data_IF_685648624125
#
_entry.id   IF_685648624125
#
_cell.length_a   1.000
_cell.length_b   1.000
_cell.length_c   1.000
_cell.angle_alpha   90.00
_cell.angle_beta   90.00
_cell.angle_gamma   90.00
#
_symmetry.space_group_name_H-M   'P 1'
#
loop_
_entity.id
_entity.type
_entity.pdbx_description
1 polymer ?
#
# COMPACT_ATOMS: atom_id res chain seq x y z
N UNK A 1 -2.39 -3.52 -31.60
CA UNK A 1 -2.60 -3.60 -30.33
C UNK A 1 -1.80 -2.74 -29.17
N UNK A 2 -2.04 -1.53 -29.28
CA UNK A 2 -1.09 -0.61 -28.50
C UNK A 2 -2.53 0.40 -27.81
N UNK A 3 -3.66 0.34 -28.31
CA UNK A 3 -4.43 1.50 -27.52
C UNK A 3 -5.29 0.75 -25.88
N UNK A 4 -4.93 -0.69 -25.57
CA UNK A 4 -5.97 -0.86 -24.57
C UNK A 4 -5.11 -0.55 -23.43
N UNK A 5 -3.64 -1.33 -23.26
CA UNK A 5 -2.93 -1.10 -22.60
C UNK A 5 -2.82 0.45 -21.66
N UNK A 6 -2.90 1.16 -22.45
CA UNK A 6 -2.96 3.04 -22.10
C UNK A 6 -3.63 3.02 -21.26
N UNK A 7 -5.27 2.33 -22.07
CA UNK A 7 -6.29 2.88 -20.91
C UNK A 7 -6.62 2.32 -19.70
N UNK A 8 -5.74 1.19 -19.42
CA UNK A 8 -6.09 -0.09 -18.31
C UNK A 8 -4.72 0.93 -16.80
N UNK A 9 -3.81 1.47 -17.52
CA UNK A 9 -2.57 2.37 -16.78
C UNK A 9 -3.00 3.51 -16.38
N UNK A 10 -3.90 4.42 -17.17
CA UNK A 10 -4.81 5.42 -17.14
C UNK A 10 -5.61 5.51 -16.13
N UNK A 11 -6.29 4.67 -16.25
CA UNK A 11 -7.51 4.39 -15.32
C UNK A 11 -6.72 4.00 -13.78
N UNK A 12 -5.69 2.99 -13.84
CA UNK A 12 -5.18 2.51 -12.92
C UNK A 12 -4.99 4.08 -11.93
N UNK A 13 -3.93 4.92 -12.38
CA UNK A 13 -3.50 5.79 -12.19
C UNK A 13 -4.32 7.34 -11.86
N UNK A 14 -5.72 7.16 -12.34
CA UNK A 14 -6.77 8.25 -11.43
C UNK A 14 -7.09 7.49 -9.94
N UNK A 15 -7.28 5.89 -10.06
CA UNK A 15 -7.37 5.54 -9.03
C UNK A 15 -6.69 5.48 -7.62
N UNK A 16 -5.35 5.61 -8.36
CA UNK A 16 -4.40 5.46 -6.76
C UNK A 16 -4.45 6.86 -7.04
N UNK A 17 -4.58 8.18 -7.37
CA UNK A 17 -4.41 9.48 -7.16
C UNK A 17 -5.91 10.12 -6.55
N UNK A 18 -6.52 9.34 -6.80
CA UNK A 18 -8.07 9.60 -6.22
C UNK A 18 -7.61 9.27 -4.27
N UNK A 19 -7.09 7.88 -4.28
CA UNK A 19 -6.54 7.28 -3.01
C UNK A 19 -5.89 7.94 -2.21
N UNK A 20 -5.09 8.24 -2.70
CA UNK A 20 -3.99 9.24 -2.11
C UNK A 20 -4.18 10.49 -1.54
N UNK A 21 -5.77 11.11 -1.92
CA UNK A 21 -5.90 12.34 -2.17
C UNK A 21 -7.25 12.21 -0.49
N UNK A 22 -7.76 10.91 -0.84
CA UNK A 22 -8.84 10.48 0.55
C UNK A 22 -7.93 10.15 1.69
N UNK A 23 -6.85 9.69 1.66
CA UNK A 23 -5.40 9.42 2.54
C UNK A 23 -5.22 10.88 3.21
N UNK A 24 -4.60 11.46 2.50
CA UNK A 24 -4.04 12.44 2.67
C UNK A 24 -5.25 13.53 3.66
N UNK A 25 -6.45 13.65 2.86
CA UNK A 25 -7.55 14.18 3.87
C UNK A 25 -7.80 13.83 4.83
N UNK A 26 -7.70 12.37 5.06
CA UNK A 26 -7.99 11.54 6.53
C UNK A 26 -6.67 11.66 7.22
N UNK A 27 -6.03 11.77 7.05
CA UNK A 27 -4.70 12.02 7.82
C UNK A 27 -4.73 13.69 8.15
N UNK A 28 -4.60 14.52 7.61
CA UNK A 28 -5.11 15.90 8.25
C UNK A 28 -6.19 16.17 8.96
N UNK A 29 -7.16 15.78 8.64
CA UNK A 29 -8.38 15.48 9.48
C UNK A 29 -8.12 15.00 11.04
N UNK A 30 -7.47 13.90 10.88
CA UNK A 30 -6.69 13.36 12.29
C UNK A 30 -4.94 14.52 12.82
N UNK A 31 -4.95 15.10 12.16
CA UNK A 31 -3.70 15.87 12.66
C UNK A 31 -2.32 15.16 12.50
N UNK A 32 -2.02 13.69 11.87
CA UNK A 32 -1.10 12.65 11.34
C UNK A 32 -0.64 13.10 10.43
N UNK A 33 0.65 12.55 9.96
CA UNK A 33 1.70 13.25 8.98
C UNK A 33 1.50 12.76 8.06
N UNK A 34 0.96 13.17 6.51
CA UNK A 34 0.89 12.37 5.42
C UNK A 34 2.04 12.96 4.60
N UNK A 35 3.02 13.70 4.72
CA UNK A 35 3.46 14.26 3.80
C UNK A 35 4.50 13.69 3.11
N UNK A 36 5.00 12.63 3.06
CA UNK A 36 6.45 11.61 2.50
C UNK A 36 5.49 10.00 1.87
N UNK A 37 5.63 10.16 0.95
CA UNK A 37 5.15 8.86 0.42
C UNK A 37 6.52 7.30 0.84
N UNK A 38 5.34 6.20 1.36
CA UNK A 38 6.53 5.51 1.43
C UNK A 38 7.81 5.03 0.92
N UNK A 39 8.72 4.32 1.32
CA UNK A 39 10.00 3.59 0.70
C UNK A 39 10.40 2.42 1.23
N UNK A 40 10.73 1.66 0.88
CA UNK A 40 11.17 0.06 1.05
C UNK A 40 12.93 0.13 0.20
N UNK A 41 14.22 0.17 0.74
CA UNK A 41 15.32 0.19 0.21
C UNK A 41 15.21 1.20 -1.03
N UNK A 42 14.38 2.48 -1.00
CA UNK A 42 15.01 3.58 -1.80
C UNK A 42 13.84 3.12 -3.12
N UNK A 43 12.79 2.52 -3.24
CA UNK A 43 11.58 2.26 -3.94
C UNK A 43 10.63 2.58 -3.60
N UNK A 44 9.59 3.07 -4.39
CA UNK A 44 8.37 3.72 -3.70
C UNK A 44 7.32 2.44 -3.23
N UNK A 45 6.70 2.55 -2.60
CA UNK A 45 5.66 1.54 -2.03
C UNK A 45 4.24 2.04 -2.46
N UNK A 46 3.73 1.16 -3.76
CA UNK A 46 2.43 1.65 -3.81
C UNK A 46 1.11 1.60 -2.61
N UNK A 47 0.91 2.31 -2.05
CA UNK A 47 -0.54 2.59 -1.47
C UNK A 47 -1.22 1.87 -1.55
N UNK A 48 -1.68 2.19 -2.71
CA UNK A 48 -3.50 1.71 -3.13
C UNK A 48 -3.14 0.06 -3.65
N UNK A 49 -2.03 -0.31 -4.24
CA UNK A 49 -1.91 -1.52 -4.37
C UNK A 49 -1.92 -2.92 -3.13
N UNK A 50 -1.32 -1.78 -2.34
CA UNK A 50 -1.22 -2.21 -1.11
C UNK A 50 -2.18 -2.69 0.10
N UNK A 51 -2.90 -1.25 -0.35
CA UNK A 51 -4.64 -1.44 0.48
C UNK A 51 -5.60 -2.68 -0.16
N UNK A 52 -5.74 -3.10 -1.68
CA UNK A 52 -6.50 -3.84 -2.42
C UNK A 52 -6.12 -5.16 -2.24
N UNK A 53 -4.53 -5.31 -2.31
CA UNK A 53 -4.25 -6.79 -1.99
C UNK A 53 -4.55 -7.47 -0.71
N UNK A 54 -3.90 -6.50 0.68
CA UNK A 54 -4.35 -6.55 1.78
C UNK A 54 -5.88 -6.54 1.78
N UNK A 55 -6.96 -5.92 1.34
CA UNK A 55 -8.64 -5.88 1.54
C UNK A 55 -8.67 -7.46 1.10
N UNK A 56 -8.33 -7.68 -0.28
CA UNK A 56 -8.25 -8.72 -1.45
C UNK A 56 -8.47 -10.58 -0.23
N UNK A 57 -7.02 -10.33 0.55
CA UNK A 57 -6.52 -11.58 1.39
C UNK A 57 -7.92 -11.11 2.68
N UNK A 58 -8.63 -10.45 2.33
CA UNK A 58 -9.95 -10.53 3.42
C UNK A 58 -9.32 -9.24 4.62
N UNK A 59 -8.49 -8.22 4.58
CA UNK A 59 -7.98 -7.54 5.60
C UNK A 59 -7.29 -7.76 6.45
N UNK A 60 -6.42 -6.75 7.19
CA UNK A 60 -5.15 -6.58 7.97
C UNK A 60 -5.67 -7.53 9.07
N UNK A 61 -6.28 -8.30 9.91
CA UNK A 61 -5.98 -9.37 10.68
C UNK A 61 -6.05 -10.83 10.28
N UNK A 62 -6.78 -10.97 9.25
CA UNK A 62 -6.34 -12.18 8.26
C UNK A 62 -4.83 -12.61 7.68
N UNK A 63 -4.53 -11.32 7.18
CA UNK A 63 -3.08 -11.50 6.76
C UNK A 63 -2.32 -11.25 7.70
N UNK A 64 -2.07 -10.81 8.83
CA UNK A 64 -1.33 -10.79 10.07
C UNK A 64 -1.79 -12.20 10.51
N UNK A 65 -2.76 -13.16 10.80
CA UNK A 65 -3.26 -14.15 11.36
C UNK A 65 -2.56 -15.22 10.40
N UNK A 66 -2.49 -15.35 9.38
CA UNK A 66 -2.06 -16.38 8.51
C UNK A 66 -0.65 -15.62 8.15
N UNK A 67 0.26 -14.91 8.82
CA UNK A 67 1.63 -14.62 7.88
C UNK A 67 1.81 -14.42 6.61
N UNK A 68 1.16 -14.15 6.06
CA UNK A 68 1.01 -13.57 4.46
C UNK A 68 1.96 -12.14 3.87
N UNK A 69 2.80 -11.82 5.29
CA UNK A 69 3.18 -10.12 4.25
C UNK A 69 4.42 -10.58 3.64
N UNK A 70 4.77 -11.81 3.25
CA UNK A 70 5.98 -12.34 2.53
C UNK A 70 5.40 -12.06 1.30
N UNK A 71 4.05 -13.06 1.11
CA UNK A 71 3.48 -13.30 0.12
C UNK A 71 2.96 -12.38 -0.74
N UNK A 72 2.42 -11.25 0.26
CA UNK A 72 2.39 -9.86 -0.51
C UNK A 72 3.61 -8.92 -1.05
N UNK A 73 4.51 -9.20 -0.26
CA UNK A 73 5.74 -8.40 -0.96
C UNK A 73 5.82 -9.01 -2.19
N UNK A 74 5.68 -9.84 -2.97
CA UNK A 74 5.95 -10.65 -4.17
C UNK A 74 5.65 -9.52 -5.36
N UNK A 75 4.48 -9.12 -4.71
CA UNK A 75 3.32 -8.18 -5.77
C UNK A 75 4.37 -7.03 -5.65
N UNK A 76 5.14 -6.26 -4.85
CA UNK A 76 6.16 -5.16 -4.71
C UNK A 76 7.46 -5.33 -5.40
N UNK A 77 7.67 -6.52 -5.96
CA UNK A 77 8.86 -6.52 -7.08
C UNK A 77 10.18 -5.94 -6.41
N UNK A 78 10.43 -5.48 -4.91
CA UNK A 78 11.66 -5.67 -4.41
C UNK A 78 12.75 -5.99 -4.52
N UNK A 79 13.80 -5.60 -4.52
CA UNK A 79 15.32 -6.49 -4.73
C UNK A 79 15.40 -7.57 -3.77
N UNK A 80 15.84 -8.90 -4.45
CA UNK A 80 16.37 -10.01 -4.08
C UNK A 80 17.31 -9.41 -2.46
N UNK A 81 16.87 -10.29 -1.20
CA UNK A 81 17.90 -10.08 0.11
C UNK A 81 17.22 -9.21 0.96
N UNK A 82 16.42 -8.13 0.73
CA UNK A 82 16.10 -7.34 1.29
C UNK A 82 15.59 -7.69 3.00
N UNK A 83 16.41 -8.22 4.01
CA UNK A 83 15.96 -8.44 5.53
C UNK A 83 14.84 -7.83 5.63
N UNK A 84 13.69 -8.44 6.28
CA UNK A 84 12.52 -7.36 6.98
C UNK A 84 11.85 -6.49 6.52
N UNK A 85 11.81 -6.92 4.90
CA UNK A 85 10.85 -6.01 4.12
C UNK A 85 9.49 -6.45 4.40
N UNK A 86 8.83 -7.29 4.51
CA UNK A 86 7.87 -7.86 4.81
C UNK A 86 7.17 -6.78 5.93
N UNK A 87 8.31 -7.10 7.28
CA UNK A 87 8.17 -6.20 8.43
C UNK A 87 7.76 -4.83 8.07
N UNK A 88 8.72 -3.98 7.17
CA UNK A 88 8.74 -3.13 7.00
C UNK A 88 7.16 -2.52 5.86
N UNK A 89 6.74 -3.60 4.79
CA UNK A 89 5.73 -3.53 4.46
C UNK A 89 4.12 -3.24 5.36
N UNK A 90 4.30 -4.09 6.08
CA UNK A 90 3.39 -4.51 7.15
C UNK A 90 3.36 -2.86 8.02
N UNK A 91 4.48 -2.61 8.69
CA UNK A 91 4.63 -1.11 9.04
C UNK A 91 3.48 -0.20 8.16
N UNK A 92 4.30 -0.21 7.36
CA UNK A 92 3.71 1.11 6.05
C UNK A 92 2.05 0.94 5.93
N UNK A 93 1.69 -0.40 6.03
CA UNK A 93 0.48 -0.35 6.29
C UNK A 93 -0.33 -0.25 7.33
N UNK A 94 -0.04 -0.16 8.73
CA UNK A 94 -0.44 0.06 10.14
C UNK A 94 -0.49 1.57 9.49
N UNK A 95 0.84 2.37 9.24
CA UNK A 95 0.92 3.73 9.36
C UNK A 95 -0.03 4.92 8.34
N UNK A 96 0.14 4.38 7.31
CA UNK A 96 -0.92 4.87 6.11
C UNK A 96 -2.40 4.48 6.21
N UNK A 97 -2.54 3.20 6.52
CA UNK A 97 -3.82 2.76 6.12
C UNK A 97 -4.19 2.08 7.73
N UNK A 98 -3.83 1.89 8.31
CA UNK A 98 -4.18 0.98 9.99
C UNK A 98 -4.53 2.21 11.19
N UNK A 99 -4.23 3.28 10.68
CA UNK A 99 -4.61 4.41 11.40
C UNK A 99 -6.23 4.35 12.01
N UNK A 100 -6.81 3.82 10.91
CA UNK A 100 -8.62 3.43 10.48
C UNK A 100 -8.74 2.93 11.91
N UNK A 101 -7.84 1.75 12.86
CA UNK A 101 -8.22 0.72 13.51
C UNK A 101 -7.74 1.23 15.09
N UNK A 102 -7.36 2.33 15.34
CA UNK A 102 -7.19 3.01 16.66
C UNK A 102 -8.04 3.61 17.18
N UNK A 103 -9.09 4.23 17.24
CA UNK A 103 -10.22 4.52 17.77
C UNK A 103 -11.20 3.41 18.04
#
# INVERSE_FOLDING_TARGET
>A
MTKEMNKDAQAYDREYDGFLKQLEEFHQQRGTAFKRLPRINGKGVDLYLLYVVVTARGGWQKVNSRCEWEDILEDFRLPAGCVNSSTALKHIYIRYVGDLWRL
#
